data_IF_487300907900
#
_entry.id   IF_487300907900
#
_cell.length_a   1.000
_cell.length_b   1.000
_cell.length_c   1.000
_cell.angle_alpha   90.00
_cell.angle_beta   90.00
_cell.angle_gamma   90.00
#
_symmetry.space_group_name_H-M   'P 1'
#
loop_
_entity.id
_entity.type
_entity.pdbx_description
1 polymer ?
#
# COMPACT_ATOMS: atom_id res chain seq x y z
N UNK A 1 6.67 6.97 6.67
CA UNK A 1 6.23 5.92 7.14
C UNK A 1 7.42 5.84 7.45
N UNK A 2 7.64 7.09 8.99
CA UNK A 2 8.85 7.31 9.62
C UNK A 2 10.01 6.20 9.57
N UNK A 3 9.83 5.38 9.67
CA UNK A 3 10.88 4.60 10.55
C UNK A 3 11.80 3.97 9.37
N UNK A 4 11.60 3.79 7.93
CA UNK A 4 12.48 3.25 6.99
C UNK A 4 13.05 4.79 6.13
N UNK A 5 12.31 5.66 6.26
CA UNK A 5 12.70 6.56 5.54
C UNK A 5 13.82 7.18 5.54
N UNK A 6 14.65 6.90 6.46
CA UNK A 6 16.03 7.39 6.63
C UNK A 6 17.27 6.26 6.35
N UNK A 7 16.41 5.24 5.19
CA UNK A 7 17.53 3.97 5.28
C UNK A 7 17.90 4.33 3.26
N UNK A 8 18.69 4.22 2.92
CA UNK A 8 19.20 3.59 1.53
C UNK A 8 18.74 2.68 1.02
N UNK A 9 18.49 2.21 -0.20
CA UNK A 9 17.09 1.07 -0.61
C UNK A 9 19.01 -0.19 -0.42
N UNK A 10 19.67 0.51 -0.54
CA UNK A 10 21.04 -0.55 -0.18
C UNK A 10 20.88 -0.89 1.52
N UNK A 11 20.94 -0.18 2.60
CA UNK A 11 20.92 -0.17 3.77
C UNK A 11 19.44 -1.12 4.30
N UNK A 12 18.16 -0.72 3.66
CA UNK A 12 17.21 -1.42 3.80
C UNK A 12 17.64 -3.13 3.25
N UNK A 13 17.89 -3.31 1.79
CA UNK A 13 18.50 -4.20 1.32
C UNK A 13 19.18 -5.27 2.43
N UNK A 14 20.30 -4.68 3.00
CA UNK A 14 21.26 -5.49 4.08
C UNK A 14 20.24 -5.41 5.22
N UNK A 15 19.21 -4.88 5.57
CA UNK A 15 18.57 -5.56 6.87
C UNK A 15 17.42 -6.38 6.60
N UNK A 16 16.87 -6.34 5.25
CA UNK A 16 16.25 -7.35 5.11
C UNK A 16 16.70 -9.11 5.19
N UNK A 17 17.71 -9.21 4.29
CA UNK A 17 18.39 -9.98 4.54
C UNK A 17 19.16 -10.67 6.05
N UNK A 18 19.73 -9.38 6.98
CA UNK A 18 19.84 -9.94 8.59
C UNK A 18 18.75 -10.17 8.73
N UNK A 19 17.14 -10.02 8.75
CA UNK A 19 16.37 -10.28 8.97
C UNK A 19 15.98 -11.90 8.88
N UNK A 20 16.08 -11.80 7.28
CA UNK A 20 15.43 -12.73 6.81
C UNK A 20 16.40 -14.47 7.33
N UNK A 21 17.83 -14.32 7.58
CA UNK A 21 18.94 -15.18 8.17
C UNK A 21 18.66 -15.52 9.58
N UNK A 22 18.46 -14.39 10.34
CA UNK A 22 17.56 -14.71 11.41
C UNK A 22 16.60 -15.48 11.67
N UNK A 23 15.32 -14.99 10.87
CA UNK A 23 14.00 -15.38 11.10
C UNK A 23 13.94 -17.56 10.34
N UNK A 24 15.05 -17.68 9.85
CA UNK A 24 14.97 -19.15 8.91
C UNK A 24 16.53 -19.74 9.73
N UNK A 25 17.44 -19.10 10.27
CA UNK A 25 18.55 -20.11 11.72
C UNK A 25 17.90 -21.38 12.00
N UNK A 26 18.28 -22.34 11.71
CA UNK A 26 17.70 -23.92 12.37
C UNK A 26 16.32 -24.20 11.90
N UNK A 27 16.13 -23.54 11.17
CA UNK A 27 14.74 -24.52 10.45
C UNK A 27 15.14 -25.31 9.14
N UNK A 28 14.42 -26.43 9.31
CA UNK A 28 14.23 -27.07 7.99
C UNK A 28 14.22 -26.40 6.52
N UNK A 29 14.25 -26.58 5.69
CA UNK A 29 13.84 -26.20 3.92
C UNK A 29 12.35 -26.12 4.21
N UNK A 30 11.55 -27.08 4.39
CA UNK A 30 9.68 -27.06 4.79
C UNK A 30 9.22 -26.34 5.54
N UNK A 31 10.45 -25.52 6.65
CA UNK A 31 9.23 -24.94 7.67
C UNK A 31 9.86 -23.34 7.04
N UNK A 32 11.07 -23.53 6.42
CA UNK A 32 11.50 -22.11 5.63
C UNK A 32 10.68 -21.55 4.48
N UNK A 33 9.71 -22.82 3.88
CA UNK A 33 9.12 -22.43 2.71
C UNK A 33 7.47 -22.01 2.98
N UNK A 34 7.15 -22.79 4.07
CA UNK A 34 5.90 -22.35 4.86
C UNK A 34 5.78 -20.93 5.28
N UNK A 35 7.12 -20.73 5.91
CA UNK A 35 7.28 -19.60 6.66
C UNK A 35 7.45 -18.08 5.50
N UNK A 36 8.48 -18.69 4.55
CA UNK A 36 8.41 -17.89 3.27
C UNK A 36 7.32 -17.53 2.54
N UNK A 37 6.41 -18.34 2.51
CA UNK A 37 5.24 -18.24 1.64
C UNK A 37 4.37 -17.31 2.80
N UNK A 38 3.79 -17.38 4.18
CA UNK A 38 3.48 -16.97 4.85
C UNK A 38 3.18 -15.09 4.70
N UNK A 39 5.01 -15.32 4.73
CA UNK A 39 5.57 -13.25 5.05
C UNK A 39 5.13 -13.08 3.25
N UNK A 40 4.89 -13.76 2.31
CA UNK A 40 4.80 -13.29 0.98
C UNK A 40 3.18 -12.91 0.92
N UNK A 41 2.39 -13.70 1.33
CA UNK A 41 0.89 -13.70 1.44
C UNK A 41 0.39 -12.35 1.90
N UNK A 42 1.06 -12.08 3.44
CA UNK A 42 0.66 -10.79 4.00
C UNK A 42 1.29 -9.61 3.20
N UNK A 43 2.42 -9.75 2.83
CA UNK A 43 2.50 -8.27 2.11
C UNK A 43 2.03 -8.07 1.03
N UNK A 44 1.89 -9.09 0.26
CA UNK A 44 0.79 -9.13 -1.24
C UNK A 44 -0.65 -8.26 -0.42
N UNK A 45 -0.98 -9.10 0.67
CA UNK A 45 -2.19 -8.15 0.95
C UNK A 45 -2.11 -6.92 1.31
N UNK A 46 -1.06 -6.83 1.96
CA UNK A 46 -0.98 -4.94 2.77
C UNK A 46 -0.92 -4.20 1.35
N UNK A 47 -0.33 -5.15 0.16
CA UNK A 47 -0.07 -3.66 -1.27
C UNK A 47 -1.71 -4.11 -1.76
N UNK A 48 -2.42 -5.24 -1.60
CA UNK A 48 -3.79 -5.01 -2.21
C UNK A 48 -4.47 -4.51 -1.72
N UNK A 49 -4.90 -3.70 0.18
CA UNK A 49 -5.47 -3.01 0.88
C UNK A 49 -5.07 -1.53 0.55
N UNK A 50 -3.77 -1.37 0.05
CA UNK A 50 -3.22 -0.11 0.11
C UNK A 50 -3.64 0.62 -1.66
N UNK A 51 -3.83 -0.48 -2.29
CA UNK A 51 -4.52 0.28 -3.62
C UNK A 51 -6.02 0.32 -3.94
N UNK A 52 -6.49 -0.79 -3.16
CA UNK A 52 -7.78 -0.75 -2.68
C UNK A 52 -8.19 0.69 -1.83
N UNK A 53 -7.75 1.20 -1.25
CA UNK A 53 -7.29 2.88 -0.29
C UNK A 53 -7.31 3.53 -1.59
N UNK A 54 -6.41 3.49 -1.83
CA UNK A 54 -6.20 4.65 -3.03
C UNK A 54 -7.46 4.86 -4.23
N UNK A 55 -7.79 3.25 -4.40
CA UNK A 55 -9.21 3.51 -5.86
C UNK A 55 -9.99 4.08 -4.69
N UNK A 56 -10.28 3.76 -3.32
CA UNK A 56 -11.28 4.76 -2.97
C UNK A 56 -11.41 6.18 -2.79
N UNK A 57 -10.54 5.96 -2.27
CA UNK A 57 -9.84 7.80 -2.35
C UNK A 57 -10.22 8.57 -3.53
N UNK A 58 -9.57 8.00 -4.73
CA UNK A 58 -9.98 8.44 -5.93
C UNK A 58 -11.40 8.43 -6.65
N UNK A 59 -12.43 7.57 -6.18
CA UNK A 59 -13.81 7.52 -6.47
C UNK A 59 -13.97 8.76 -4.95
N UNK A 60 -14.04 9.13 -4.32
CA UNK A 60 -14.63 9.71 -3.32
C UNK A 60 -14.07 11.53 -4.06
N UNK A 61 -13.31 11.41 -4.76
CA UNK A 61 -12.68 12.49 -5.12
C UNK A 61 -13.73 13.24 -6.71
N UNK A 62 -13.40 12.04 -7.37
CA UNK A 62 -14.26 12.29 -8.41
C UNK A 62 -15.77 12.42 -7.78
N UNK A 63 -16.63 12.07 -6.81
CA UNK A 63 -17.76 12.13 -6.55
C UNK A 63 -17.79 13.52 -6.35
N UNK A 64 -16.71 14.30 -5.67
CA UNK A 64 -16.30 15.70 -4.67
C UNK A 64 -16.53 16.43 -5.97
N UNK A 65 -15.97 16.49 -7.28
CA UNK A 65 -15.64 17.10 -8.61
C UNK A 65 -16.99 17.43 -9.38
N UNK A 66 -17.92 15.86 -9.01
CA UNK A 66 -19.49 15.85 -9.68
C UNK A 66 -19.97 16.50 -9.31
N UNK A 67 -20.46 16.95 -7.58
CA UNK A 67 -21.38 17.64 -6.84
C UNK A 67 -20.78 19.11 -7.32
N UNK A 68 -19.60 19.44 -7.01
CA UNK A 68 -19.32 20.57 -7.46
C UNK A 68 -19.12 21.32 -8.83
N UNK A 69 -19.25 20.50 -9.92
CA UNK A 69 -19.88 20.58 -11.63
C UNK A 69 -21.57 20.60 -11.21
N UNK A 70 -22.17 19.94 -10.30
CA UNK A 70 -23.48 20.16 -10.50
C UNK A 70 -23.93 21.77 -9.78
N UNK A 71 -23.18 22.25 -8.83
CA UNK A 71 -23.67 23.45 -8.47
C UNK A 71 -23.47 24.32 -9.11
N UNK A 72 -22.37 24.76 -10.21
CA UNK A 72 -21.79 25.17 -10.45
C UNK A 72 -23.27 25.75 -12.22
N UNK A 73 -23.10 24.31 -12.54
CA UNK A 73 -24.46 24.14 -13.78
C UNK A 73 -25.84 24.54 -13.18
N UNK A 74 -26.15 24.50 -11.95
CA UNK A 74 -27.34 24.77 -11.70
C UNK A 74 -27.42 26.64 -11.42
N UNK A 75 -26.00 26.89 -11.10
CA UNK A 75 -25.74 28.59 -10.99
C UNK A 75 -26.06 29.34 -12.10
N UNK A 76 -25.36 28.81 -13.32
CA UNK A 76 -25.60 29.40 -14.24
C UNK A 76 -27.11 29.16 -14.82
N UNK A 77 -27.94 28.52 -14.52
CA UNK A 77 -28.76 28.65 -15.10
C UNK A 77 -29.96 29.54 -14.07
N UNK A 78 -29.58 29.93 -13.29
CA UNK A 78 -30.00 30.84 -12.70
C UNK A 78 -29.80 31.99 -13.14
N UNK A 79 -28.64 32.54 -13.54
CA UNK A 79 -28.28 33.41 -13.93
C UNK A 79 -28.55 33.85 -15.41
N UNK A 80 -29.27 32.94 -16.36
CA UNK A 80 -30.06 33.03 -17.40
C UNK A 80 -31.34 33.66 -17.56
#
# INVERSE_FOLDING_TARGET
MSLFDSLTPKELNILVNIVAVALTEGNSADDNNVLGNFLTAVSANILVIAAQQQTLSSLEDKQKQIKDLKKQIKKLENDL
#
